data_IF_651193325031
#
_entry.id   IF_651193325031
#
_cell.length_a   1.000
_cell.length_b   1.000
_cell.length_c   1.000
_cell.angle_alpha   90.00
_cell.angle_beta   90.00
_cell.angle_gamma   90.00
#
_symmetry.space_group_name_H-M   'P 1'
#
loop_
_entity.id
_entity.type
_entity.pdbx_description
1 polymer ?
#
# COMPACT_ATOMS: atom_id res chain seq x y z
N UNK A 1 -0.17 28.67 -1.24
CA UNK A 1 -0.79 27.75 -0.58
C UNK A 1 0.46 26.18 -1.02
N UNK A 2 1.20 25.92 -0.39
CA UNK A 2 2.18 25.03 -0.42
C UNK A 2 1.88 24.04 -0.93
N UNK A 3 2.21 22.91 -1.60
CA UNK A 3 2.02 21.57 -2.25
C UNK A 3 2.21 21.27 -1.03
N UNK A 4 1.37 19.93 -0.54
CA UNK A 4 1.16 18.87 0.41
C UNK A 4 2.74 18.18 0.06
N UNK A 5 3.56 17.73 0.76
CA UNK A 5 4.68 17.04 -0.16
C UNK A 5 3.87 16.05 0.04
N UNK A 6 4.19 14.65 -0.63
CA UNK A 6 3.35 13.27 -1.05
C UNK A 6 4.28 12.51 0.61
N UNK A 7 3.36 11.92 1.35
CA UNK A 7 3.87 11.32 2.38
C UNK A 7 3.55 9.96 1.82
N UNK A 8 4.53 9.08 2.15
CA UNK A 8 4.05 7.13 1.94
C UNK A 8 2.62 6.97 2.38
N UNK A 9 1.58 6.86 1.64
CA UNK A 9 0.41 6.25 1.70
C UNK A 9 0.31 4.82 1.81
N UNK A 10 1.68 3.86 1.93
CA UNK A 10 1.61 2.47 2.37
C UNK A 10 2.70 2.03 2.61
N UNK A 11 3.04 1.28 3.62
CA UNK A 11 4.26 0.66 4.10
C UNK A 11 3.99 -1.12 4.32
N UNK A 12 4.87 -2.20 4.06
CA UNK A 12 4.09 -3.29 4.09
C UNK A 12 4.09 -3.68 5.80
N UNK A 13 3.25 -4.46 6.57
CA UNK A 13 2.95 -4.65 8.21
C UNK A 13 3.06 -6.19 7.73
N UNK A 14 4.16 -6.42 8.06
CA UNK A 14 3.84 -7.92 8.51
C UNK A 14 3.95 -8.47 9.77
N UNK A 15 2.63 -8.85 9.68
CA UNK A 15 1.57 -9.63 11.38
C UNK A 15 2.08 -10.31 12.17
N UNK A 16 3.57 -11.37 11.21
CA UNK A 16 4.59 -12.17 12.39
C UNK A 16 5.42 -11.66 12.61
N UNK A 17 6.46 -11.16 11.79
CA UNK A 17 7.62 -10.51 12.07
C UNK A 17 7.08 -9.45 13.31
N UNK A 18 5.80 -8.56 13.52
CA UNK A 18 5.57 -7.81 14.49
C UNK A 18 5.31 -8.51 15.12
N UNK A 19 4.42 -9.78 15.80
CA UNK A 19 4.22 -10.00 16.61
C UNK A 19 5.31 -11.24 17.28
N UNK A 20 6.27 -11.69 16.40
CA UNK A 20 7.39 -12.40 17.16
C UNK A 20 8.41 -11.18 17.91
N UNK A 21 8.41 -9.94 17.46
CA UNK A 21 9.14 -8.71 17.98
C UNK A 21 8.58 -8.61 19.19
N UNK A 22 7.41 -8.24 19.41
CA UNK A 22 6.74 -7.54 20.75
C UNK A 22 5.77 -8.80 21.51
N UNK A 23 6.02 -9.66 21.57
CA UNK A 23 4.96 -10.68 22.42
C UNK A 23 5.29 -10.41 24.01
N UNK A 24 6.34 -10.06 24.22
CA UNK A 24 7.21 -9.89 25.43
C UNK A 24 6.88 -8.40 25.61
N UNK A 25 6.43 -7.96 24.97
CA UNK A 25 5.58 -6.52 25.66
C UNK A 25 4.31 -6.31 26.20
N UNK A 26 4.38 -5.55 26.80
CA UNK A 26 2.70 -5.10 27.18
C UNK A 26 1.80 -4.55 26.39
N UNK A 27 0.73 -4.58 26.63
CA UNK A 27 -0.80 -4.08 25.72
C UNK A 27 0.01 -2.40 25.89
N UNK A 28 0.93 -1.53 26.48
CA UNK A 28 0.69 0.02 26.57
C UNK A 28 2.13 0.09 25.69
N UNK A 29 3.08 -0.95 25.94
CA UNK A 29 4.26 -0.72 25.06
C UNK A 29 4.46 -1.30 23.49
N UNK A 30 3.27 -2.21 23.03
CA UNK A 30 2.94 -2.57 22.12
C UNK A 30 2.22 -1.17 21.03
N UNK A 31 1.35 -0.86 21.92
CA UNK A 31 0.43 0.05 21.20
C UNK A 31 1.06 1.06 20.56
N UNK A 32 1.96 2.38 21.45
CA UNK A 32 3.33 2.69 21.54
C UNK A 32 4.18 2.52 20.47
N UNK A 33 4.84 1.27 20.30
CA UNK A 33 5.73 1.08 19.40
C UNK A 33 4.78 0.97 18.20
N UNK A 34 3.83 0.70 18.04
CA UNK A 34 2.69 1.01 16.66
C UNK A 34 1.99 2.32 16.45
N UNK A 35 2.35 3.23 17.03
CA UNK A 35 2.32 4.89 16.79
C UNK A 35 3.29 5.39 16.60
N UNK A 36 4.97 4.82 17.18
CA UNK A 36 5.88 5.52 16.78
C UNK A 36 6.21 4.68 15.25
N UNK A 37 6.06 3.67 14.59
CA UNK A 37 6.20 2.93 13.29
C UNK A 37 5.52 3.86 12.24
N UNK A 38 4.06 3.78 12.74
CA UNK A 38 3.45 4.87 11.87
C UNK A 38 3.04 6.21 11.42
N UNK A 39 4.03 7.13 12.57
CA UNK A 39 4.80 8.10 12.77
C UNK A 39 6.61 8.48 12.16
N UNK A 40 6.95 7.41 12.02
CA UNK A 40 8.55 7.33 11.61
C UNK A 40 7.99 7.23 10.17
N UNK A 41 6.68 6.30 9.21
CA UNK A 41 5.84 6.34 7.99
C UNK A 41 5.56 7.47 7.68
N UNK A 42 4.76 7.80 8.43
CA UNK A 42 4.06 9.13 8.18
C UNK A 42 5.31 10.21 7.83
N UNK A 43 6.48 10.66 8.98
CA UNK A 43 7.11 12.05 8.35
C UNK A 43 8.44 10.94 7.51
N UNK A 44 8.51 9.95 7.25
CA UNK A 44 9.80 9.20 6.61
C UNK A 44 11.20 10.20 7.16
N UNK A 45 11.09 10.38 8.28
CA UNK A 45 12.42 10.48 9.35
C UNK A 45 12.41 9.79 10.30
N UNK A 46 13.54 10.12 10.92
CA UNK A 46 13.79 9.59 12.06
C UNK A 46 12.97 10.64 13.44
N UNK A 47 12.77 9.88 14.43
CA UNK A 47 11.86 10.77 15.33
C UNK A 47 12.70 11.00 16.03
N UNK A 48 12.01 12.46 16.74
CA UNK A 48 12.69 13.31 17.84
C UNK A 48 13.05 13.13 18.33
N UNK A 49 14.49 13.62 18.79
CA UNK A 49 14.89 13.25 20.25
C UNK A 49 14.89 13.80 21.71
N UNK A 50 13.94 14.54 21.43
CA UNK A 50 12.97 15.16 22.74
C UNK A 50 12.26 14.32 22.96
N UNK A 51 12.25 13.16 24.01
CA UNK A 51 11.22 12.37 24.22
C UNK A 51 10.21 12.95 24.69
N UNK A 52 10.05 14.06 25.13
CA UNK A 52 8.58 15.20 25.89
C UNK A 52 7.89 15.48 24.56
N UNK A 53 8.63 15.91 23.21
CA UNK A 53 7.67 15.89 22.04
C UNK A 53 7.41 14.52 21.43
N UNK A 54 8.14 13.73 21.87
CA UNK A 54 7.39 12.53 21.36
C UNK A 54 6.25 12.24 21.94
N UNK A 55 6.04 12.16 23.15
CA UNK A 55 5.38 11.68 24.02
C UNK A 55 3.96 12.17 23.78
N UNK A 56 4.20 13.59 23.73
CA UNK A 56 2.55 14.57 23.13
C UNK A 56 2.07 14.23 21.87
N UNK A 57 3.29 13.77 20.51
CA UNK A 57 3.07 13.13 19.52
C UNK A 57 2.59 11.84 19.32
N UNK A 58 2.66 11.08 20.18
CA UNK A 58 1.72 9.40 20.39
C UNK A 58 0.56 9.56 21.56
N UNK A 59 0.94 10.55 22.17
CA UNK A 59 -0.35 10.87 23.33
C UNK A 59 -0.26 9.98 24.50
N UNK A 60 1.41 9.37 24.65
CA UNK A 60 1.57 9.04 25.92
C UNK A 60 1.47 10.32 26.87
N UNK A 61 0.39 10.25 27.73
CA UNK A 61 0.13 11.66 28.50
C UNK A 61 0.01 10.99 30.26
N UNK A 62 0.33 9.48 30.85
CA UNK A 62 0.34 8.93 31.82
C UNK A 62 1.94 8.78 31.69
N UNK A 63 2.51 8.94 33.08
CA UNK A 63 3.49 8.70 33.58
C UNK A 63 4.19 7.17 33.41
N UNK A 64 3.07 6.05 33.52
CA UNK A 64 3.32 4.72 32.84
C UNK A 64 3.61 4.93 31.12
N UNK A 65 2.31 5.43 30.77
CA UNK A 65 2.87 5.39 29.29
C UNK A 65 3.86 6.46 28.75
N UNK A 66 4.41 7.27 29.57
CA UNK A 66 6.04 7.97 29.34
C UNK A 66 7.14 6.30 29.84
N UNK A 67 6.75 5.91 31.10
CA UNK A 67 7.83 5.05 31.07
C UNK A 67 8.30 3.59 29.72
N UNK A 68 6.71 3.54 29.66
CA UNK A 68 6.76 2.37 28.51
C UNK A 68 7.30 2.89 27.38
N UNK A 69 7.08 4.34 26.68
CA UNK A 69 7.43 5.22 25.68
C UNK A 69 9.32 4.64 25.92
N UNK A 70 10.13 5.30 27.15
CA UNK A 70 11.61 4.98 26.90
C UNK A 70 11.86 3.44 27.02
N UNK A 71 11.29 2.76 27.64
CA UNK A 71 11.51 1.09 26.78
C UNK A 71 11.55 0.93 25.96
N UNK A 72 10.47 1.25 25.02
CA UNK A 72 9.94 0.61 23.58
C UNK A 72 11.46 1.31 22.57
N UNK A 73 11.53 2.92 23.13
CA UNK A 73 12.39 3.52 22.70
C UNK A 73 13.95 3.02 22.42
N UNK A 74 14.47 2.39 23.58
CA UNK A 74 15.76 1.61 24.37
C UNK A 74 15.52 0.53 23.34
N UNK A 75 14.69 -0.58 23.19
CA UNK A 75 15.15 -1.64 22.30
C UNK A 75 14.68 -1.56 21.02
N UNK A 76 13.65 -0.57 20.39
CA UNK A 76 13.85 -0.98 19.12
C UNK A 76 14.49 -0.12 17.96
N UNK A 77 14.46 1.34 19.31
CA UNK A 77 15.27 2.49 18.51
C UNK A 77 16.73 2.77 18.76
N UNK A 78 17.94 2.84 17.86
CA UNK A 78 18.71 3.58 18.41
C UNK A 78 19.04 5.53 18.05
N UNK A 79 19.48 5.87 19.42
CA UNK A 79 19.69 7.21 19.04
C UNK A 79 20.79 7.67 18.88
N UNK A 80 20.92 8.46 17.67
CA UNK A 80 21.68 9.33 16.38
C UNK A 80 21.79 10.81 16.55
N UNK A 81 22.85 11.28 15.90
CA UNK A 81 22.70 12.85 15.82
C UNK A 81 21.09 13.16 15.71
N UNK A 82 20.66 13.05 14.97
CA UNK A 82 19.83 13.89 13.94
C UNK A 82 17.98 13.14 14.59
N UNK A 83 17.88 12.27 15.46
CA UNK A 83 16.98 11.76 15.89
C UNK A 83 17.18 9.93 16.84
N UNK A 84 15.69 9.51 16.75
CA UNK A 84 16.09 8.16 16.78
C UNK A 84 15.29 6.69 15.75
N UNK A 85 16.19 6.05 15.08
CA UNK A 85 16.04 5.17 14.14
C UNK A 85 15.39 4.39 14.09
N UNK A 86 14.88 3.45 14.00
CA UNK A 86 14.57 2.49 13.51
C UNK A 86 15.16 1.65 12.15
N UNK A 87 16.02 0.87 11.91
CA UNK A 87 17.04 0.16 11.02
C UNK A 87 15.77 -0.29 9.83
N UNK A 88 15.03 -1.07 10.46
CA UNK A 88 13.88 -1.72 9.14
C UNK A 88 12.94 -0.35 8.63
N UNK A 89 13.02 0.67 9.40
CA UNK A 89 12.16 1.49 8.49
C UNK A 89 12.87 2.60 8.03
N UNK A 90 14.68 2.53 8.06
CA UNK A 90 15.17 3.30 7.54
C UNK A 90 15.53 2.46 6.25
N UNK A 91 15.67 1.39 6.18
CA UNK A 91 16.07 0.40 4.64
C UNK A 91 14.94 0.29 4.13
N UNK A 92 13.39 0.05 4.45
CA UNK A 92 12.29 0.29 4.03
C UNK A 92 11.69 1.67 2.82
N UNK A 93 12.07 2.35 3.86
CA UNK A 93 11.63 4.26 3.11
C UNK A 93 12.86 4.13 2.21
N UNK A 94 14.05 4.09 2.24
CA UNK A 94 15.15 4.18 1.39
C UNK A 94 14.72 3.44 -0.45
N UNK A 95 14.36 1.96 0.24
CA UNK A 95 13.97 1.76 -1.16
C UNK A 95 12.69 1.81 -1.69
N UNK A 96 11.69 2.23 -0.95
CA UNK A 96 10.57 3.35 -1.87
C UNK A 96 10.52 4.48 -2.30
N UNK A 97 12.16 5.09 -1.90
CA UNK A 97 12.23 6.52 -2.63
C UNK A 97 13.07 6.26 -3.91
N UNK A 98 13.87 5.10 -3.77
CA UNK A 98 14.76 4.74 -5.18
C UNK A 98 13.53 4.03 -6.12
N UNK A 99 12.80 3.33 -5.84
CA UNK A 99 11.96 2.63 -6.26
C UNK A 99 11.04 3.67 -7.44
N UNK A 100 10.37 4.90 -5.96
CA UNK A 100 9.68 5.91 -6.59
C UNK A 100 10.61 6.79 -7.73
N UNK A 101 11.47 7.04 -7.35
CA UNK A 101 12.62 7.54 -8.46
C UNK A 101 13.05 6.99 -9.99
N UNK A 102 13.19 5.76 -9.56
CA UNK A 102 13.02 5.02 -10.90
C UNK A 102 11.88 5.21 -12.02
N UNK A 103 10.56 4.95 -11.46
CA UNK A 103 9.69 4.88 -11.56
C UNK A 103 9.30 6.59 -12.18
N UNK A 104 9.85 7.69 -11.82
CA UNK A 104 9.56 8.91 -12.35
C UNK A 104 10.30 9.02 -13.42
N UNK A 105 11.91 8.70 -13.35
CA UNK A 105 12.42 8.89 -14.55
C UNK A 105 12.23 7.69 -16.03
N UNK A 106 11.92 6.65 -15.79
CA UNK A 106 11.31 6.19 -16.76
C UNK A 106 9.64 6.56 -17.22
N UNK A 107 8.98 6.86 -16.03
CA UNK A 107 7.30 7.95 -16.94
C UNK A 107 8.01 8.88 -17.93
N UNK A 108 9.18 10.04 -17.01
CA UNK A 108 9.51 11.26 -17.94
C UNK A 108 10.07 10.84 -19.34
N UNK A 109 10.81 9.50 -19.59
CA UNK A 109 11.74 9.00 -20.73
C UNK A 109 10.45 8.43 -21.55
N UNK A 110 9.41 7.93 -21.31
CA UNK A 110 8.43 8.04 -21.67
C UNK A 110 7.30 8.54 -22.27
N UNK A 111 7.04 9.63 -21.75
CA UNK A 111 6.38 10.68 -21.98
C UNK A 111 7.16 11.63 -23.14
N UNK A 112 8.83 12.04 -23.26
CA UNK A 112 9.58 12.34 -23.58
C UNK A 112 9.48 11.64 -25.58
N UNK A 113 9.74 10.17 -25.00
CA UNK A 113 9.75 9.83 -26.32
C UNK A 113 8.28 9.69 -27.49
N UNK A 114 6.81 9.40 -26.48
CA UNK A 114 5.65 9.99 -26.90
C UNK A 114 5.72 11.07 -27.69
N UNK A 115 6.23 12.16 -27.29
CA UNK A 115 6.20 13.52 -27.48
C UNK A 115 7.20 13.68 -28.97
N UNK A 116 8.23 13.14 -28.62
CA UNK A 116 9.21 13.06 -30.03
C UNK A 116 8.89 12.47 -31.20
N UNK A 117 7.85 11.39 -31.06
CA UNK A 117 6.90 10.38 -32.12
C UNK A 117 5.69 11.72 -32.61
N UNK A 118 4.98 12.05 -31.87
CA UNK A 118 4.12 13.16 -32.55
C UNK A 118 4.64 14.17 -33.17
N UNK A 119 5.69 14.75 -32.62
CA UNK A 119 6.43 15.83 -33.18
C UNK A 119 6.78 15.65 -35.24
N UNK A 120 7.57 14.17 -35.04
CA UNK A 120 7.92 13.56 -36.09
C UNK A 120 6.97 13.59 -37.17
N UNK A 121 5.60 13.15 -36.49
CA UNK A 121 4.45 12.99 -37.74
C UNK A 121 4.08 14.02 -37.83
N UNK A 122 4.40 15.42 -37.65
CA UNK A 122 3.10 16.62 -37.82
C UNK A 122 4.09 17.19 -38.93
N UNK A 123 5.71 16.79 -39.62
CA UNK A 123 6.24 17.41 -40.34
C UNK A 123 6.57 16.63 -41.79
N UNK A 124 5.62 15.50 -41.80
CA UNK A 124 5.78 14.71 -43.27
C UNK A 124 4.64 15.28 -43.83
N UNK A 125 4.59 16.56 -44.63
CA UNK A 125 4.13 16.95 -45.38
C UNK A 125 4.17 16.49 -46.95
N UNK A 126 3.19 15.59 -46.93
CA UNK A 126 3.49 14.08 -48.33
C UNK A 126 1.56 14.51 -48.76
N UNK A 127 1.31 14.94 -49.50
CA UNK A 127 0.09 14.62 -50.66
C UNK A 127 0.15 13.73 -51.54
N UNK A 128 -1.09 12.77 -51.23
CA UNK A 128 -1.45 12.01 -51.98
C UNK A 128 -3.28 11.80 -51.71
N UNK A 129 -3.95 11.59 -52.53
CA UNK A 129 -5.68 11.03 -52.60
C UNK A 129 -5.37 9.42 -53.12
N UNK A 130 -6.55 8.94 -52.55
CA UNK A 130 -7.19 7.65 -52.79
C UNK A 130 -6.88 6.56 -52.14
N UNK A 131 -7.12 6.42 -51.38
CA UNK A 131 -7.57 4.89 -50.01
C UNK A 131 -8.28 5.10 -49.29
N UNK A 132 -9.78 4.82 -49.81
CA UNK A 132 -11.30 4.26 -48.81
C UNK A 132 -10.43 2.59 -48.23
N UNK A 133 -10.35 2.71 -46.74
CA UNK A 133 -10.04 1.90 -46.04
C UNK A 133 -10.63 2.29 -44.32
N UNK A 134 -12.05 2.39 -44.57
CA UNK A 134 -13.15 2.20 -43.29
C UNK A 134 -12.18 1.13 -42.35
N UNK A 135 -11.26 1.97 -41.55
CA UNK A 135 -11.31 1.68 -39.89
C UNK A 135 -11.45 2.52 -38.88
N UNK A 136 -12.54 2.64 -38.62
CA UNK A 136 -13.27 4.01 -37.56
C UNK A 136 -12.54 3.15 -36.23
N UNK A 137 -11.70 3.96 -35.77
CA UNK A 137 -11.01 3.99 -34.08
C UNK A 137 -12.64 4.31 -33.63
N UNK A 138 -13.68 2.94 -33.24
CA UNK A 138 -14.12 3.44 -31.80
C UNK A 138 -13.83 4.04 -30.86
N UNK A 139 -14.42 5.13 -30.80
CA UNK A 139 -14.09 5.91 -29.57
C UNK A 139 -14.64 4.95 -28.09
N UNK A 140 -13.37 3.82 -27.63
CA UNK A 140 -13.65 3.65 -26.51
C UNK A 140 -14.01 4.49 -25.41
N UNK A 141 -15.23 5.06 -25.29
CA UNK A 141 -16.12 5.79 -24.34
C UNK A 141 -15.71 4.83 -23.12
N UNK A 142 -14.32 5.02 -22.25
CA UNK A 142 -14.45 4.46 -20.56
C UNK A 142 -15.03 4.99 -19.85
N UNK A 143 -16.62 5.07 -19.97
CA UNK A 143 -17.11 5.22 -19.13
C UNK A 143 -17.03 4.24 -18.08
N UNK A 144 -16.67 4.92 -16.70
CA UNK A 144 -16.24 4.23 -15.45
C UNK A 144 -17.84 3.88 -14.96
N UNK A 145 -18.71 2.81 -15.75
CA UNK A 145 -20.03 2.39 -14.62
C UNK A 145 -19.05 1.44 -13.63
N UNK A 146 -19.04 2.11 -12.76
CA UNK A 146 -18.89 0.83 -11.38
C UNK A 146 -19.74 0.37 -11.25
N UNK A 147 -20.10 -0.83 -11.76
CA UNK A 147 -20.79 -2.22 -11.25
C UNK A 147 -20.24 -2.17 -10.14
N UNK A 148 -21.53 -2.72 -9.16
CA UNK A 148 -20.92 -3.13 -7.65
C UNK A 148 -21.20 -4.41 -7.51
N UNK A 149 -20.04 -5.05 -6.97
CA UNK A 149 -19.29 -6.65 -6.57
C UNK A 149 -20.49 -7.07 -6.32
N UNK A 150 -21.20 -7.55 -7.21
CA UNK A 150 -21.84 -8.79 -7.13
C UNK A 150 -21.35 -10.14 -6.70
N UNK A 151 -21.38 -10.56 -4.86
CA UNK A 151 -20.63 -11.43 -4.70
C UNK A 151 -21.03 -12.84 -5.62
N UNK A 152 -19.88 -12.89 -6.59
CA UNK A 152 -20.17 -14.60 -6.86
C UNK A 152 -20.68 -15.87 -5.81
N UNK A 153 -21.44 -16.40 -5.58
CA UNK A 153 -21.95 -17.64 -4.31
C UNK A 153 -21.28 -18.41 -5.33
N UNK A 154 -20.37 -19.08 -5.37
CA UNK A 154 -19.76 -20.26 -5.62
C UNK A 154 -20.81 -21.36 -5.42
N UNK A 155 -21.64 -21.18 -6.93
CA UNK A 155 -22.34 -22.84 -6.89
C UNK A 155 -21.44 -24.00 -6.88
N UNK A 156 -21.53 -24.68 -5.48
CA UNK A 156 -20.94 -25.99 -4.97
C UNK A 156 -21.86 -26.84 -5.68
N UNK A 157 -21.01 -27.62 -6.93
CA UNK A 157 -21.69 -29.21 -7.20
C UNK A 157 -22.07 -29.98 -6.16
N UNK A 158 -23.27 -30.54 -6.35
CA UNK A 158 -24.23 -31.40 -5.11
C UNK A 158 -23.06 -32.71 -5.02
N UNK A 159 -22.97 -33.14 -6.50
CA UNK A 159 -21.89 -34.07 -6.50
C UNK A 159 -20.89 -34.58 -5.58
N UNK A 160 -19.86 -33.20 -5.51
CA UNK A 160 -18.98 -33.08 -4.66
C UNK A 160 -19.03 -33.24 -3.36
N UNK A 161 -20.02 -32.75 -2.89
CA UNK A 161 -20.34 -32.73 -1.48
C UNK A 161 -21.20 -33.92 -1.03
N UNK A 162 -21.47 -34.94 -1.80
CA UNK A 162 -21.94 -36.00 -1.16
C UNK A 162 -21.23 -36.75 -1.03
N UNK A 163 -19.80 -36.80 -1.79
CA UNK A 163 -18.53 -37.85 -1.56
C UNK A 163 -17.62 -36.84 -0.76
N UNK A 164 -17.66 -35.80 -0.24
CA UNK A 164 -17.00 -34.90 0.95
C UNK A 164 -17.41 -35.63 2.25
N UNK A 165 -18.98 -35.40 2.69
CA UNK A 165 -19.75 -35.93 3.79
C UNK A 165 -20.50 -37.13 3.57
N UNK A 166 -19.96 -38.23 2.85
CA UNK A 166 -20.76 -39.37 3.08
C UNK A 166 -22.06 -39.58 2.40
N UNK A 167 -22.60 -38.86 1.88
CA UNK A 167 -24.03 -38.60 1.83
C UNK A 167 -24.83 -38.35 0.30
N UNK A 168 -25.86 -38.81 0.58
CA UNK A 168 -26.92 -39.02 -0.78
C UNK A 168 -26.60 -37.66 -1.50
N UNK A 169 -26.55 -37.75 -2.97
CA UNK A 169 -26.92 -36.40 -3.69
C UNK A 169 -28.23 -36.33 -3.62
N UNK A 170 -29.34 -37.09 -3.46
CA UNK A 170 -30.54 -36.72 -3.15
C UNK A 170 -30.87 -35.99 -2.20
N UNK A 171 -30.34 -36.31 -0.71
CA UNK A 171 -30.20 -35.91 0.37
C UNK A 171 -29.88 -33.90 0.28
N UNK A 172 -28.46 -33.69 -0.31
CA UNK A 172 -27.95 -32.53 -0.45
C UNK A 172 -28.89 -31.82 -1.60
N UNK A 173 -29.52 -32.39 -2.46
CA UNK A 173 -30.58 -31.48 -3.51
C UNK A 173 -31.46 -30.92 -2.39
N UNK A 174 -32.47 -32.23 -1.44
CA UNK A 174 -33.45 -31.74 -0.69
C UNK A 174 -33.06 -30.56 0.20
N UNK A 175 -32.08 -30.20 0.51
CA UNK A 175 -31.51 -29.04 2.09
C UNK A 175 -31.28 -28.04 1.21
N UNK A 176 -31.29 -27.49 0.09
CA UNK A 176 -30.69 -26.48 -0.72
C UNK A 176 -32.02 -26.28 -1.70
N UNK A 177 -33.07 -26.62 -1.21
CA UNK A 177 -34.05 -26.29 -2.13
C UNK A 177 -35.52 -26.10 -1.66
N UNK A 178 -35.34 -25.52 -0.30
CA UNK A 178 -36.59 -25.44 0.20
C UNK A 178 -36.30 -23.56 0.69
#
# INVERSE_FOLDING_TARGET
>A
MGRRQKTMNHYPHHIGDFNSATIHLTFVERALYRELLDLYYDTERPLNSDVKKLARRVRAVTDEQRAALDIVLEEFFTLCEDGWHNERCDAEIAAYHQKQEQQRKAGQASAKARGAKKGASANGGGSDEGGLTGVERALNGRSTDVQPTRTRTRTRNTRALAREYGVSVRWVQRLLGG
#
